data_IF_838406161566
#
_entry.id   IF_838406161566
#
_cell.length_a   1.000
_cell.length_b   1.000
_cell.length_c   1.000
_cell.angle_alpha   90.00
_cell.angle_beta   90.00
_cell.angle_gamma   90.00
#
_symmetry.space_group_name_H-M   'P 1'
#
loop_
_entity.id
_entity.type
_entity.pdbx_description
1 polymer ?
#
# COMPACT_ATOMS: atom_id res chain seq x y z
N UNK A 1 -14.72 -37.22 -95.99
CA UNK A 1 -13.53 -37.38 -94.97
C UNK A 1 -13.39 -36.08 -94.12
N UNK A 2 -13.19 -36.97 -92.53
CA UNK A 2 -13.36 -35.82 -91.10
C UNK A 2 -11.57 -35.27 -90.89
N UNK A 3 -11.39 -34.63 -90.26
CA UNK A 3 -11.34 -34.97 -88.51
C UNK A 3 -11.55 -33.45 -87.94
N UNK A 4 -11.13 -33.57 -86.68
CA UNK A 4 -10.93 -34.15 -85.72
C UNK A 4 -11.30 -33.48 -83.90
N UNK A 5 -11.78 -34.17 -83.06
CA UNK A 5 -12.28 -33.30 -82.03
C UNK A 5 -10.71 -33.40 -80.88
N UNK A 6 -10.76 -31.81 -80.62
CA UNK A 6 -9.92 -31.67 -79.61
C UNK A 6 -10.19 -31.42 -78.51
N UNK A 7 -10.11 -32.14 -76.89
CA UNK A 7 -10.52 -31.76 -75.72
C UNK A 7 -9.78 -31.03 -75.02
N UNK A 8 -10.06 -29.81 -74.63
CA UNK A 8 -9.23 -28.76 -73.46
C UNK A 8 -10.06 -28.91 -72.13
N UNK A 9 -9.51 -29.83 -70.80
CA UNK A 9 -9.93 -29.38 -69.14
C UNK A 9 -9.48 -28.35 -68.97
N UNK A 10 -10.14 -27.78 -68.20
CA UNK A 10 -9.69 -26.89 -66.93
C UNK A 10 -10.70 -27.62 -65.47
N UNK A 11 -9.73 -28.30 -64.96
CA UNK A 11 -8.93 -28.18 -63.45
C UNK A 11 -9.66 -27.94 -61.89
N UNK A 12 -9.70 -28.72 -60.96
CA UNK A 12 -10.41 -28.72 -60.12
C UNK A 12 -9.38 -27.71 -59.11
N UNK A 13 -10.61 -27.12 -58.40
CA UNK A 13 -10.80 -26.27 -57.37
C UNK A 13 -10.83 -26.39 -56.14
N UNK A 14 -10.24 -26.85 -55.53
CA UNK A 14 -10.46 -27.28 -53.64
C UNK A 14 -10.83 -26.05 -53.08
N UNK A 15 -12.10 -25.30 -52.87
CA UNK A 15 -11.82 -24.18 -51.72
C UNK A 15 -12.28 -24.85 -50.48
N UNK A 16 -11.15 -24.88 -49.49
CA UNK A 16 -11.55 -25.09 -47.79
C UNK A 16 -12.38 -24.08 -46.88
N UNK A 17 -13.03 -24.47 -46.13
CA UNK A 17 -14.23 -24.12 -45.50
C UNK A 17 -13.25 -24.06 -44.24
N UNK A 18 -13.19 -22.63 -43.67
CA UNK A 18 -12.58 -22.00 -42.39
C UNK A 18 -13.62 -21.74 -41.54
N UNK A 19 -13.79 -22.75 -40.40
CA UNK A 19 -15.18 -22.15 -39.64
C UNK A 19 -14.85 -21.45 -38.51
N UNK A 20 -14.22 -20.10 -37.88
CA UNK A 20 -13.63 -19.44 -36.86
C UNK A 20 -14.44 -19.94 -35.86
N UNK A 21 -14.10 -20.40 -35.09
CA UNK A 21 -15.06 -20.66 -33.64
C UNK A 21 -15.10 -19.11 -32.78
N UNK A 22 -16.13 -18.25 -32.38
CA UNK A 22 -16.17 -17.35 -31.49
C UNK A 22 -15.81 -18.09 -30.42
N UNK A 23 -14.80 -18.52 -29.30
CA UNK A 23 -14.75 -17.79 -28.12
C UNK A 23 -14.92 -16.63 -27.26
N UNK A 24 -15.86 -16.73 -26.10
CA UNK A 24 -15.96 -15.43 -25.47
C UNK A 24 -14.68 -15.55 -24.54
N UNK A 25 -13.66 -14.59 -24.54
CA UNK A 25 -12.52 -14.70 -24.02
C UNK A 25 -13.07 -14.49 -22.59
N UNK A 26 -12.66 -15.25 -21.53
CA UNK A 26 -12.82 -14.74 -20.15
C UNK A 26 -12.26 -13.86 -19.55
N UNK A 27 -13.00 -12.72 -19.07
CA UNK A 27 -12.76 -11.74 -18.54
C UNK A 27 -12.08 -11.79 -17.26
N UNK A 28 -10.21 -11.52 -17.47
CA UNK A 28 -9.76 -12.09 -15.95
C UNK A 28 -10.10 -10.92 -15.61
N UNK A 29 -10.55 -11.09 -13.53
CA UNK A 29 -10.58 -10.29 -13.13
C UNK A 29 -9.30 -9.79 -12.89
N UNK A 30 -8.65 -8.33 -13.53
CA UNK A 30 -7.60 -7.13 -12.75
C UNK A 30 -7.63 -7.32 -11.70
N UNK A 31 -6.32 -8.05 -11.19
CA UNK A 31 -5.43 -8.10 -9.89
C UNK A 31 -5.34 -6.94 -9.35
N UNK A 32 -6.12 -6.22 -8.63
CA UNK A 32 -5.74 -5.17 -7.66
C UNK A 32 -4.22 -5.32 -6.74
N UNK A 33 -3.42 -4.57 -7.57
CA UNK A 33 -2.06 -5.20 -6.80
C UNK A 33 -1.80 -3.85 -5.67
N UNK A 34 -2.17 -4.27 -4.68
CA UNK A 34 -1.47 -3.33 -3.66
C UNK A 34 -0.19 -2.60 -3.95
N UNK A 35 0.67 -2.00 -3.92
CA UNK A 35 1.90 -1.35 -4.41
C UNK A 35 2.56 -2.49 -3.78
N UNK A 36 3.39 -3.54 -4.19
CA UNK A 36 4.70 -4.57 -3.35
C UNK A 36 5.68 -3.48 -3.23
N UNK A 37 6.31 -3.94 -1.80
CA UNK A 37 7.25 -3.19 -1.31
C UNK A 37 8.46 -3.57 -1.65
N UNK A 38 9.07 -3.08 -2.19
CA UNK A 38 9.88 -2.91 -2.99
C UNK A 38 11.77 -3.32 -2.19
N UNK A 39 11.19 -2.51 -0.80
CA UNK A 39 11.92 -2.90 0.28
C UNK A 39 11.08 -2.97 1.71
N UNK A 40 10.96 -4.28 2.25
CA UNK A 40 10.28 -4.27 3.24
C UNK A 40 11.06 -3.96 4.48
N UNK A 41 10.59 -2.83 5.70
CA UNK A 41 11.60 -2.13 6.26
C UNK A 41 11.67 -3.21 7.29
N UNK A 42 11.12 -4.23 7.46
CA UNK A 42 10.51 -5.04 9.14
C UNK A 42 10.78 -4.62 10.41
N UNK A 43 11.02 -3.04 10.46
CA UNK A 43 10.84 -2.03 11.67
C UNK A 43 10.72 -1.10 11.25
N UNK A 44 11.28 -0.09 11.92
CA UNK A 44 10.98 1.68 11.81
C UNK A 44 12.23 2.15 12.47
N UNK A 45 13.48 3.44 11.76
CA UNK A 45 14.47 3.37 12.15
C UNK A 45 14.78 2.46 13.14
N UNK A 46 15.78 1.52 12.08
CA UNK A 46 16.61 0.24 13.25
C UNK A 46 16.08 -0.20 14.47
N UNK A 47 14.52 -0.19 14.73
CA UNK A 47 13.64 -1.10 15.95
C UNK A 47 12.73 -1.77 14.72
N UNK A 48 13.33 -3.14 15.26
CA UNK A 48 12.81 -4.20 14.38
C UNK A 48 11.22 -4.47 15.33
N UNK A 49 10.11 -4.92 14.70
CA UNK A 49 8.72 -5.62 14.73
C UNK A 49 8.83 -6.35 16.18
N UNK A 50 8.14 -6.49 16.91
CA UNK A 50 8.77 -7.30 18.21
C UNK A 50 9.13 -6.94 19.20
N UNK A 51 9.96 -5.80 18.74
CA UNK A 51 10.97 -5.47 20.03
C UNK A 51 10.29 -4.72 21.18
N UNK A 52 11.12 -4.83 22.54
CA UNK A 52 10.48 -3.39 23.29
C UNK A 52 11.13 -2.71 23.26
N UNK A 53 10.76 -1.18 23.30
CA UNK A 53 10.70 0.11 23.38
C UNK A 53 11.37 0.50 24.59
N UNK A 54 11.36 -0.27 25.54
CA UNK A 54 12.35 0.33 27.08
C UNK A 54 13.47 0.74 27.06
N UNK A 55 13.68 -0.09 26.79
CA UNK A 55 15.75 1.03 26.38
C UNK A 55 15.91 2.04 25.32
N UNK A 56 14.89 2.89 25.16
CA UNK A 56 14.90 4.07 24.05
C UNK A 56 14.95 5.38 25.33
N UNK A 57 15.89 5.72 26.10
CA UNK A 57 16.77 6.99 26.70
C UNK A 57 15.79 7.70 26.34
N UNK A 58 15.27 8.09 25.09
CA UNK A 58 14.64 9.17 24.55
C UNK A 58 13.77 9.38 24.19
N UNK A 59 12.47 8.46 24.52
CA UNK A 59 10.94 8.27 24.30
C UNK A 59 9.73 8.81 25.49
N UNK A 60 9.07 9.28 25.46
CA UNK A 60 8.12 10.32 26.09
C UNK A 60 6.80 9.27 26.48
N UNK A 61 6.32 8.45 27.61
CA UNK A 61 5.64 7.65 27.36
C UNK A 61 4.00 8.71 27.47
N UNK A 62 3.10 8.74 26.37
CA UNK A 62 1.81 9.37 26.34
C UNK A 62 0.75 8.83 26.26
N UNK A 63 0.72 7.55 26.13
CA UNK A 63 -0.46 6.67 26.36
C UNK A 63 -0.35 5.36 27.33
N UNK A 64 -0.79 5.13 28.39
CA UNK A 64 -0.82 3.93 28.91
C UNK A 64 -1.66 3.16 29.04
N UNK A 65 -2.81 2.56 28.41
CA UNK A 65 -3.91 1.15 28.41
C UNK A 65 -2.96 0.41 28.61
N UNK A 66 -4.41 -0.79 29.15
CA UNK A 66 -3.37 -1.91 29.25
C UNK A 66 -2.85 -2.69 28.77
N UNK A 67 -3.31 -3.31 27.32
CA UNK A 67 -2.36 -3.78 26.42
C UNK A 67 -1.28 -3.10 25.75
N UNK A 68 -1.57 -1.84 25.60
CA UNK A 68 -1.51 -0.64 24.37
C UNK A 68 -0.61 0.39 25.00
N UNK A 69 0.79 0.80 24.86
CA UNK A 69 1.44 1.85 24.99
C UNK A 69 1.90 2.56 24.09
N UNK A 70 1.65 3.99 24.26
CA UNK A 70 1.65 4.99 23.12
C UNK A 70 2.96 5.37 23.96
N UNK A 71 4.47 5.76 22.97
CA UNK A 71 5.49 6.85 23.15
C UNK A 71 5.69 8.04 22.08
N UNK A 72 5.63 9.07 22.46
CA UNK A 72 6.77 10.26 21.85
C UNK A 72 7.78 10.43 21.11
N UNK A 73 8.15 10.94 20.19
CA UNK A 73 9.81 11.08 20.07
C UNK A 73 10.27 12.59 20.68
N UNK A 74 10.57 12.88 21.81
CA UNK A 74 10.73 14.47 22.36
C UNK A 74 12.14 14.39 21.88
N UNK A 75 11.87 15.23 19.73
CA UNK A 75 13.20 16.20 19.60
C UNK A 75 12.44 17.06 18.98
N UNK A 76 13.18 18.50 19.06
CA UNK A 76 12.23 19.39 18.01
C UNK A 76 11.95 18.63 16.87
N UNK A 77 11.37 19.65 15.64
CA UNK A 77 9.91 18.71 15.37
C UNK A 77 10.23 17.58 14.11
N UNK A 78 9.82 16.40 14.80
CA UNK A 78 10.41 15.38 14.59
C UNK A 78 10.16 14.99 12.41
N UNK A 79 11.60 14.75 12.11
CA UNK A 79 11.53 14.30 10.94
C UNK A 79 11.21 12.94 10.08
N UNK A 80 10.36 13.03 8.96
CA UNK A 80 10.50 11.70 8.35
C UNK A 80 10.95 11.79 6.87
N UNK A 81 12.13 11.27 6.73
CA UNK A 81 13.14 11.75 5.55
C UNK A 81 13.67 13.58 5.96
N UNK A 82 14.05 14.01 5.42
CA UNK A 82 14.08 15.37 4.94
C UNK A 82 12.40 16.48 5.77
N UNK A 83 11.88 15.69 5.56
CA UNK A 83 10.22 16.25 5.90
C UNK A 83 10.05 16.11 7.68
N UNK A 84 9.62 18.01 7.81
CA UNK A 84 9.12 17.90 8.89
C UNK A 84 8.04 17.66 9.50
N UNK A 85 7.28 16.99 10.30
CA UNK A 85 5.91 16.06 10.68
C UNK A 85 5.97 17.31 12.17
N UNK A 86 4.33 16.88 12.58
CA UNK A 86 3.69 17.40 13.68
C UNK A 86 4.24 16.41 14.63
N UNK A 87 4.31 15.14 14.43
CA UNK A 87 4.55 14.10 15.53
C UNK A 87 4.94 12.66 15.06
N UNK A 88 5.45 11.92 15.54
CA UNK A 88 5.65 10.32 15.37
C UNK A 88 5.72 10.12 16.49
N UNK A 89 5.08 8.89 16.96
CA UNK A 89 4.52 8.10 17.61
C UNK A 89 4.64 6.81 17.96
N UNK A 90 5.40 5.92 18.81
CA UNK A 90 5.39 4.72 18.09
C UNK A 90 4.78 3.71 19.45
N UNK A 91 3.95 2.66 19.14
CA UNK A 91 3.21 2.15 19.78
C UNK A 91 3.64 0.43 20.08
N UNK A 92 3.73 -0.42 21.19
CA UNK A 92 3.46 -1.43 22.13
C UNK A 92 2.59 -2.00 21.64
N UNK A 93 2.23 -3.19 21.92
CA UNK A 93 0.81 -3.88 22.36
C UNK A 93 1.96 -4.92 22.99
N UNK A 94 0.78 -5.68 24.24
CA UNK A 94 1.65 -6.41 25.33
C UNK A 94 3.26 -6.36 25.52
N UNK A 95 3.49 -4.50 24.89
CA UNK A 95 5.43 -4.43 25.13
C UNK A 95 5.82 -5.10 23.61
N UNK A 96 5.59 -5.47 22.70
CA UNK A 96 6.23 -5.85 21.62
C UNK A 96 5.75 -4.31 20.34
N UNK A 97 6.51 -3.71 20.04
CA UNK A 97 7.07 -2.85 18.91
C UNK A 97 5.95 -3.12 17.92
N UNK A 98 4.89 -2.14 17.74
CA UNK A 98 4.51 -3.03 16.03
C UNK A 98 3.88 -2.12 15.43
N UNK A 99 3.73 -0.46 15.18
CA UNK A 99 2.80 0.52 14.70
C UNK A 99 3.96 1.95 15.09
N UNK A 100 3.68 2.48 13.86
CA UNK A 100 4.43 3.83 14.12
C UNK A 100 2.71 4.63 13.52
N UNK A 101 2.79 5.79 14.14
CA UNK A 101 2.00 7.02 13.81
C UNK A 101 2.62 8.18 13.42
N UNK A 102 2.54 8.91 12.08
CA UNK A 102 2.80 9.87 12.05
C UNK A 102 1.57 10.89 11.23
N UNK A 103 1.94 12.45 11.82
CA UNK A 103 0.71 13.17 11.95
C UNK A 103 1.67 14.22 11.07
N UNK A 104 1.46 15.46 10.26
CA UNK A 104 1.55 16.25 9.44
C UNK A 104 0.27 17.17 8.80
N UNK A 105 0.89 18.28 8.82
CA UNK A 105 -0.47 19.62 8.12
C UNK A 105 0.48 19.83 6.55
N UNK A 106 -0.85 20.57 5.97
CA UNK A 106 -0.34 21.09 4.41
C UNK A 106 -0.03 20.21 3.54
N UNK A 107 -0.25 21.12 2.60
CA UNK A 107 -0.62 20.13 0.95
C UNK A 107 1.04 19.97 0.54
N UNK A 108 2.26 21.32 0.48
CA UNK A 108 3.76 20.60 0.51
C UNK A 108 4.36 19.76 1.09
N UNK A 109 3.71 19.27 2.78
CA UNK A 109 4.27 18.42 2.94
C UNK A 109 3.88 17.20 3.23
N UNK A 110 2.47 16.55 2.11
CA UNK A 110 1.68 15.72 2.13
C UNK A 110 2.64 15.67 0.82
N UNK A 111 3.08 15.84 -0.12
CA UNK A 111 3.63 15.91 -1.53
C UNK A 111 5.05 15.36 -1.50
N UNK A 112 5.63 16.42 -0.48
CA UNK A 112 7.11 15.46 0.36
C UNK A 112 7.38 14.75 0.91
N UNK A 113 5.97 13.82 1.91
CA UNK A 113 6.21 12.52 2.34
C UNK A 113 5.32 11.46 1.24
N UNK A 114 4.28 12.01 0.34
CA UNK A 114 4.37 11.09 -0.70
C UNK A 114 6.05 10.44 -1.42
N UNK A 115 6.72 11.75 -2.17
CA UNK A 115 7.96 11.60 -2.68
C UNK A 115 8.94 11.03 -1.81
N UNK A 116 8.93 11.13 -0.67
CA UNK A 116 9.74 9.95 0.31
C UNK A 116 9.42 8.46 0.83
N UNK A 117 8.11 8.40 0.45
CA UNK A 117 7.49 7.22 0.62
C UNK A 117 7.69 6.30 -0.70
N UNK A 118 7.44 6.93 -1.34
CA UNK A 118 7.77 6.46 -3.44
C UNK A 118 8.85 6.14 -3.27
N UNK A 119 9.95 6.54 -2.65
CA UNK A 119 11.23 6.86 -2.80
C UNK A 119 12.44 5.41 -2.09
N UNK A 120 11.38 5.17 -1.08
CA UNK A 120 11.93 4.19 -0.23
C UNK A 120 11.25 2.72 -0.71
N UNK A 121 9.84 2.79 -1.12
CA UNK A 121 9.34 1.54 -0.96
C UNK A 121 8.39 1.32 -2.39
N UNK A 122 8.86 1.94 -3.34
CA UNK A 122 8.70 1.90 -4.69
C UNK A 122 7.29 2.77 -5.05
N UNK A 123 7.15 2.87 -6.52
CA UNK A 123 5.93 4.09 -6.82
C UNK A 123 4.50 3.39 -6.61
N UNK A 124 3.77 3.98 -5.96
CA UNK A 124 2.51 3.69 -6.35
C UNK A 124 1.70 3.40 -7.29
N UNK A 125 0.80 2.27 -7.42
CA UNK A 125 -0.46 2.52 -8.14
C UNK A 125 -1.18 3.59 -8.81
N UNK A 126 -1.03 4.03 -9.48
CA UNK A 126 -2.18 5.21 -10.08
C UNK A 126 -2.86 4.81 -11.20
N UNK A 127 -3.60 3.67 -11.12
CA UNK A 127 -4.75 3.40 -11.93
C UNK A 127 -6.12 3.80 -11.26
N UNK A 128 -6.42 4.43 -12.67
CA UNK A 128 -7.84 4.97 -12.32
C UNK A 128 -8.75 4.75 -11.48
N UNK A 129 -8.74 4.63 -10.37
CA UNK A 129 -10.09 3.93 -9.34
C UNK A 129 -9.18 3.59 -7.78
N UNK A 130 -7.82 3.94 -7.91
CA UNK A 130 -7.50 3.24 -6.83
C UNK A 130 -7.15 4.36 -6.16
N UNK A 131 -7.13 5.63 -6.19
CA UNK A 131 -6.65 7.32 -5.45
C UNK A 131 -7.76 7.59 -5.25
N UNK A 132 -9.30 7.61 -5.54
CA UNK A 132 -10.39 7.92 -5.00
C UNK A 132 -11.19 7.62 -4.08
N UNK A 133 -11.17 7.61 -3.21
CA UNK A 133 -12.18 7.49 -1.75
C UNK A 133 -12.59 8.77 -1.69
N UNK A 134 -13.58 9.72 -2.50
CA UNK A 134 -13.72 11.04 -2.14
C UNK A 134 -12.50 12.34 -1.94
N UNK A 135 -12.96 13.00 -1.13
CA UNK A 135 -11.95 13.94 -1.25
C UNK A 135 -10.58 13.99 -0.30
N UNK A 136 -10.62 12.66 -0.03
CA UNK A 136 -9.56 11.62 0.76
C UNK A 136 -8.39 11.23 0.08
N UNK A 137 -7.10 11.36 -0.15
CA UNK A 137 -6.03 10.31 -0.81
C UNK A 137 -5.73 9.44 -0.10
N UNK A 138 -5.79 7.92 -0.82
CA UNK A 138 -5.21 6.99 -0.07
C UNK A 138 -4.41 6.58 -0.75
N UNK A 139 -2.92 5.92 0.22
CA UNK A 139 -2.03 5.18 -0.44
C UNK A 139 -1.49 4.24 0.24
N UNK A 140 -1.36 2.71 0.36
CA UNK A 140 -1.07 1.38 0.30
C UNK A 140 0.44 0.89 0.10
N UNK A 141 0.96 0.69 1.00
CA UNK A 141 2.18 0.00 0.13
C UNK A 141 2.48 -1.26 1.10
N UNK A 142 2.74 -3.01 0.58
CA UNK A 142 2.05 -4.06 0.92
C UNK A 142 3.10 -5.20 1.36
N UNK A 143 4.14 -5.34 2.16
CA UNK A 143 5.34 -5.78 2.34
C UNK A 143 4.58 -7.18 3.00
N UNK A 144 5.58 -8.63 3.21
CA UNK A 144 5.30 -9.75 3.82
C UNK A 144 5.44 -9.27 5.01
N UNK A 145 6.20 -8.29 5.96
CA UNK A 145 5.79 -8.44 7.40
C UNK A 145 5.15 -6.80 7.66
N UNK A 146 5.77 -5.82 6.45
CA UNK A 146 4.80 -4.56 7.17
C UNK A 146 4.12 -4.21 6.11
N UNK A 147 3.16 -3.29 6.60
CA UNK A 147 1.85 -2.41 6.27
C UNK A 147 2.08 -0.96 6.05
N UNK A 148 2.30 -0.14 5.30
CA UNK A 148 2.27 1.23 5.02
C UNK A 148 0.25 1.93 4.56
N UNK A 149 0.40 2.58 5.34
CA UNK A 149 -0.92 3.12 4.99
C UNK A 149 -0.85 4.80 5.23
N UNK A 150 -0.85 5.35 4.02
CA UNK A 150 -0.87 7.01 4.16
C UNK A 150 -2.76 7.24 3.74
N UNK A 151 -2.75 8.20 4.52
CA UNK A 151 -4.09 9.17 4.70
C UNK A 151 -4.15 10.37 3.99
N UNK A 152 -4.38 11.30 3.36
CA UNK A 152 -4.66 12.95 3.27
C UNK A 152 -6.04 13.24 2.93
N UNK A 153 -6.44 14.05 4.34
CA UNK A 153 -7.61 14.36 3.68
C UNK A 153 -7.57 16.26 3.45
N UNK A 154 -7.82 16.30 2.02
CA UNK A 154 -7.59 17.26 1.69
C UNK A 154 -8.39 19.11 1.77
N UNK A 155 -9.45 18.85 2.84
CA UNK A 155 -10.43 19.72 3.25
C UNK A 155 -9.83 20.18 4.59
N UNK A 156 -8.91 19.97 4.96
CA UNK A 156 -8.33 19.98 6.77
C UNK A 156 -6.85 19.94 6.32
N UNK A 157 -6.08 19.61 5.03
CA UNK A 157 -4.79 19.57 4.63
C UNK A 157 -4.13 18.49 5.89
N UNK A 158 -4.34 17.38 6.14
CA UNK A 158 -3.90 16.24 7.07
C UNK A 158 -3.34 15.39 6.98
N UNK A 159 -2.68 15.08 6.84
CA UNK A 159 -1.87 13.83 6.63
C UNK A 159 -1.71 12.96 8.13
N UNK A 160 -2.33 11.40 7.54
CA UNK A 160 -1.81 10.14 8.84
C UNK A 160 -1.15 9.69 7.99
N UNK A 161 0.00 9.21 8.31
CA UNK A 161 0.69 7.88 8.05
C UNK A 161 1.18 6.40 9.15
N UNK A 162 0.48 5.70 8.67
CA UNK A 162 0.59 4.23 9.67
C UNK A 162 1.89 3.38 9.21
N UNK A 163 2.87 2.84 9.78
CA UNK A 163 3.35 1.49 9.32
C UNK A 163 3.58 0.79 10.46
N UNK A 164 3.30 -0.11 10.14
CA UNK A 164 2.42 -1.19 10.85
C UNK A 164 3.37 -2.77 10.81
N UNK A 165 3.75 -3.33 11.48
CA UNK A 165 3.93 -4.58 11.37
C UNK A 165 2.63 -5.33 11.24
N UNK A 166 2.58 -6.72 9.94
CA UNK A 166 1.21 -7.10 9.67
C UNK A 166 0.83 -8.30 10.44
N UNK A 167 1.89 -8.83 11.47
CA UNK A 167 1.34 -9.65 12.34
C UNK A 167 0.88 -9.51 13.73
N UNK A 168 1.59 -7.81 13.92
CA UNK A 168 0.71 -7.29 15.22
C UNK A 168 0.49 -6.39 15.11
N UNK A 169 -0.38 -5.99 14.16
CA UNK A 169 -1.80 -4.98 13.64
C UNK A 169 -2.93 -5.30 14.01
N UNK A 170 -3.44 -6.75 13.73
CA UNK A 170 -4.59 -7.24 14.21
C UNK A 170 -5.11 -6.81 15.67
N UNK A 171 -3.79 -7.67 16.61
CA UNK A 171 -3.82 -7.34 17.86
C UNK A 171 -3.80 -6.17 17.99
N UNK A 172 -4.00 -4.93 18.34
CA UNK A 172 -4.25 -3.45 17.93
C UNK A 172 -4.82 -3.18 17.93
N UNK A 173 -5.95 -3.64 16.99
CA UNK A 173 -7.30 -3.69 16.37
C UNK A 173 -8.29 -3.49 17.67
N UNK A 174 -7.85 -5.11 17.83
CA UNK A 174 -8.76 -5.98 18.91
C UNK A 174 -8.81 -5.27 20.04
N UNK A 175 -7.98 -4.88 20.71
CA UNK A 175 -7.43 -4.02 22.06
C UNK A 175 -7.90 -2.75 22.21
N UNK A 176 -7.75 -2.20 20.81
CA UNK A 176 -8.47 -0.76 21.08
C UNK A 176 -9.84 -1.00 20.50
N UNK A 177 -10.53 -1.68 20.05
CA UNK A 177 -12.03 -2.27 19.69
C UNK A 177 -12.49 -2.50 21.60
N UNK A 178 -11.88 -3.14 22.28
CA UNK A 178 -12.52 -3.55 23.39
C UNK A 178 -12.31 -2.31 24.54
N UNK A 179 -11.74 -1.19 24.54
CA UNK A 179 -11.26 0.31 25.07
C UNK A 179 -12.31 0.75 24.50
N UNK A 180 -13.32 0.74 24.08
CA UNK A 180 -13.88 1.66 23.39
C UNK A 180 -13.45 3.13 22.29
N UNK A 181 -12.28 3.02 22.34
CA UNK A 181 -11.22 4.14 21.94
C UNK A 181 -11.44 3.76 20.30
N UNK A 182 -12.29 4.22 19.38
CA UNK A 182 -12.93 4.23 17.92
C UNK A 182 -11.39 5.50 17.56
N UNK A 183 -10.55 5.46 16.63
CA UNK A 183 -9.69 6.25 16.28
C UNK A 183 -10.27 6.89 15.11
#
# INVERSE_FOLDING_TARGET
MPPLIAHSRPRLTAALILLAWLWPAPFLPATVEAGTLLNDPKGFRNIPWGSPLTNQAELALIQNMDRVKGYEVPKEPPHLGETTVESVRLFTIDGQFGRVTIRYQGKDTHDAVLAYLQSQFGPIDRSPGSMMRGLNQQYNWRGTDTEINLTYEAKRERGYLFIESRTLSPRFNDALADTGSSY
#
